data_IF_602152608363
#
_entry.id   IF_602152608363
#
_cell.length_a   1.000
_cell.length_b   1.000
_cell.length_c   1.000
_cell.angle_alpha   90.00
_cell.angle_beta   90.00
_cell.angle_gamma   90.00
#
_symmetry.space_group_name_H-M   'P 1'
#
loop_
_entity.id
_entity.type
_entity.pdbx_description
1 polymer ?
#
# COMPACT_ATOMS: atom_id res chain seq x y z
N UNK A 1 -5.10 -2.95 -24.77
CA UNK A 1 -5.20 -3.42 -23.62
C UNK A 1 -5.40 -1.66 -22.50
N UNK A 2 -5.69 -2.30 -21.88
CA UNK A 2 -6.16 -0.96 -20.52
C UNK A 2 -5.26 -1.00 -19.49
N UNK A 3 -4.84 0.16 -19.02
CA UNK A 3 -3.82 0.13 -17.78
C UNK A 3 -4.84 -0.47 -17.07
N UNK A 4 -6.10 -0.36 -16.63
CA UNK A 4 -6.94 -0.87 -15.91
C UNK A 4 -6.58 -2.11 -15.25
N UNK A 5 -6.05 -3.18 -16.25
CA UNK A 5 -5.28 -4.71 -15.91
C UNK A 5 -4.23 -4.25 -14.91
N UNK A 6 -3.45 -3.52 -14.71
CA UNK A 6 -2.12 -2.96 -13.73
C UNK A 6 -2.16 -2.78 -12.38
N UNK A 7 -3.74 -1.81 -12.65
CA UNK A 7 -4.30 -1.80 -11.02
C UNK A 7 -4.43 -2.53 -10.00
N UNK A 8 -4.20 -2.63 -9.31
CA UNK A 8 -4.57 -3.53 -8.04
C UNK A 8 -5.75 -2.31 -6.99
N UNK A 9 -5.67 -1.91 -7.07
CA UNK A 9 -6.50 -0.93 -5.68
C UNK A 9 -6.58 0.55 -5.78
N UNK A 10 -7.74 1.38 -5.54
CA UNK A 10 -7.29 2.74 -5.21
C UNK A 10 -8.46 3.56 -4.83
N UNK A 11 -8.14 4.50 -4.06
CA UNK A 11 -8.65 5.24 -2.93
C UNK A 11 -8.92 6.70 -3.19
N UNK A 12 -9.17 7.45 -2.86
CA UNK A 12 -8.82 9.16 -3.00
C UNK A 12 -7.53 9.77 -2.82
N UNK A 13 -7.04 8.53 -2.02
CA UNK A 13 -5.53 9.22 -1.04
C UNK A 13 -4.24 8.50 -1.94
N UNK A 14 -4.82 7.04 -2.02
CA UNK A 14 -3.99 6.16 -2.52
C UNK A 14 -3.78 5.51 -3.47
N UNK A 15 -3.42 4.90 -4.29
CA UNK A 15 -3.46 3.90 -5.94
C UNK A 15 -2.49 2.97 -5.94
N UNK A 16 -2.66 1.91 -6.06
CA UNK A 16 -1.64 0.46 -6.32
C UNK A 16 -1.81 -0.17 -7.81
N UNK A 17 -0.39 -0.50 -8.11
CA UNK A 17 -0.57 -1.43 -9.35
C UNK A 17 0.59 -2.24 -9.31
N UNK A 18 0.82 -3.22 -10.03
CA UNK A 18 1.68 -4.41 -10.11
C UNK A 18 2.09 -4.66 -11.74
N UNK A 19 3.48 -4.64 -11.68
CA UNK A 19 4.14 -4.85 -13.08
C UNK A 19 4.62 -5.85 -12.73
N UNK A 20 4.33 -6.98 -12.24
CA UNK A 20 4.88 -8.32 -13.02
C UNK A 20 5.87 -8.83 -12.24
N UNK A 21 6.70 -7.89 -11.65
CA UNK A 21 8.30 -8.18 -10.42
C UNK A 21 8.39 -7.10 -9.93
N UNK A 22 7.58 -5.85 -9.89
CA UNK A 22 6.92 -4.81 -8.67
C UNK A 22 5.61 -4.97 -8.49
N UNK A 23 5.79 -3.91 -7.30
CA UNK A 23 4.48 -3.18 -6.74
C UNK A 23 4.63 -1.76 -6.52
N UNK A 24 3.92 -0.88 -7.60
CA UNK A 24 3.81 0.49 -7.05
C UNK A 24 2.46 1.05 -6.44
N UNK A 25 3.13 1.58 -5.41
CA UNK A 25 2.33 2.36 -4.59
C UNK A 25 2.03 4.17 -4.57
N UNK A 26 1.53 4.50 -4.91
CA UNK A 26 1.32 6.21 -4.82
C UNK A 26 0.62 7.06 -4.01
N UNK A 27 1.21 7.73 -3.57
CA UNK A 27 0.16 8.65 -2.40
C UNK A 27 0.07 9.88 -2.79
N UNK A 28 -1.20 9.55 -3.49
CA UNK A 28 -1.54 10.98 -4.17
C UNK A 28 -1.92 12.43 -3.65
N UNK A 29 -2.17 12.37 -2.13
CA UNK A 29 -2.26 13.87 -1.49
C UNK A 29 -0.51 14.28 -1.56
N UNK A 30 0.31 13.93 -1.52
CA UNK A 30 1.53 14.05 -1.15
C UNK A 30 2.35 13.89 -2.46
N UNK A 31 1.93 13.19 -3.86
CA UNK A 31 2.41 12.98 -4.77
C UNK A 31 3.65 12.39 -5.05
N UNK A 32 3.67 11.81 -4.05
CA UNK A 32 4.98 10.58 -3.57
C UNK A 32 4.46 9.27 -4.27
N UNK A 33 5.39 8.24 -5.31
CA UNK A 33 5.34 7.07 -5.71
C UNK A 33 6.42 6.28 -5.38
N UNK A 34 6.38 4.84 -4.52
CA UNK A 34 7.35 4.01 -3.81
C UNK A 34 6.50 2.54 -4.87
N UNK A 35 8.41 2.15 -5.25
CA UNK A 35 7.98 1.01 -6.35
C UNK A 35 9.01 -0.26 -5.42
N UNK A 36 8.32 -1.27 -5.04
CA UNK A 36 8.79 -2.29 -4.24
C UNK A 36 9.08 -3.24 -4.84
N UNK A 37 9.65 -3.93 -4.97
CA UNK A 37 9.76 -5.68 -5.10
C UNK A 37 8.63 -6.44 -4.94
N UNK A 38 8.19 -7.34 -5.46
CA UNK A 38 7.13 -8.03 -5.06
C UNK A 38 7.56 -9.12 -3.74
N UNK A 39 8.41 -9.43 -3.84
CA UNK A 39 8.98 -10.07 -2.56
C UNK A 39 8.55 -9.50 -1.25
N UNK A 40 9.84 -7.87 -1.29
CA UNK A 40 9.62 -6.91 -0.77
C UNK A 40 8.42 -6.88 -0.20
N UNK A 41 7.21 -6.20 -1.22
CA UNK A 41 6.20 -6.29 -0.75
C UNK A 41 5.17 -6.85 -0.11
N UNK A 42 6.04 -8.17 -0.40
CA UNK A 42 4.97 -9.25 1.14
C UNK A 42 5.37 -9.29 1.74
N UNK A 43 6.76 -8.68 2.35
CA UNK A 43 6.87 -8.59 3.69
C UNK A 43 6.50 -6.88 4.23
N UNK A 44 6.04 -6.05 3.07
CA UNK A 44 5.88 -4.77 3.15
C UNK A 44 4.54 -4.72 3.94
N UNK A 45 3.38 -5.98 3.69
CA UNK A 45 2.29 -5.84 3.79
C UNK A 45 2.04 -6.54 5.25
N UNK A 46 3.00 -7.37 5.34
CA UNK A 46 3.00 -8.03 6.65
C UNK A 46 3.19 -7.34 7.56
N UNK A 47 3.71 -6.28 7.64
CA UNK A 47 4.47 -4.93 8.34
C UNK A 47 3.56 -4.09 8.72
N UNK A 48 2.47 -3.39 7.36
CA UNK A 48 1.53 -2.59 7.67
C UNK A 48 0.48 -3.22 8.41
N UNK A 49 0.34 -5.06 8.13
CA UNK A 49 -0.90 -5.32 9.02
C UNK A 49 -1.05 -5.63 10.38
N UNK A 50 0.57 -5.54 11.07
CA UNK A 50 0.92 -5.57 12.24
C UNK A 50 0.62 -4.11 12.39
N UNK A 51 1.54 -3.18 12.01
CA UNK A 51 1.63 -1.80 12.29
C UNK A 51 -0.59 -1.43 12.34
N UNK A 52 -1.37 -1.86 11.42
CA UNK A 52 -2.41 -1.61 11.57
C UNK A 52 -3.04 -2.25 12.98
N UNK A 53 -2.98 -3.29 13.19
CA UNK A 53 -3.41 -3.45 14.63
C UNK A 53 -3.04 -2.99 15.62
N UNK A 54 -1.65 -2.79 15.60
CA UNK A 54 -1.21 -1.71 16.72
C UNK A 54 -1.66 -0.24 16.88
N UNK A 55 -1.94 0.02 15.83
CA UNK A 55 -2.24 1.29 15.60
C UNK A 55 -3.89 1.30 16.21
N UNK A 56 -4.42 0.36 16.01
CA UNK A 56 -6.09 0.39 16.45
C UNK A 56 -6.24 0.06 17.98
N UNK A 57 -4.79 -0.54 18.60
CA UNK A 57 -4.60 -1.11 19.73
C UNK A 57 -4.80 0.38 20.27
N UNK A 58 -3.51 0.85 19.90
CA UNK A 58 -3.31 2.48 20.62
C UNK A 58 -4.61 3.68 20.54
N UNK A 59 -4.95 3.42 19.65
CA UNK A 59 -6.15 4.11 19.43
C UNK A 59 -7.25 3.89 20.64
N UNK A 60 -7.75 3.10 20.87
CA UNK A 60 -8.27 2.56 22.02
C UNK A 60 -7.73 2.85 23.58
N UNK A 61 -6.60 2.78 23.49
CA UNK A 61 -5.85 2.86 25.11
C UNK A 61 -5.84 4.84 25.15
N UNK A 62 -6.55 5.45 23.75
CA UNK A 62 -5.73 6.82 24.14
C UNK A 62 -7.14 7.66 24.83
N UNK A 63 -7.85 6.63 25.01
CA UNK A 63 -9.38 7.04 25.84
C UNK A 63 -8.62 7.57 26.94
#
# INVERSE_FOLDING_TARGET
MSDDDSILAGTEDFESWYDGDVVGIEFLADGVTKVINKEDFRDFCKFVSQTHDEFIRAEDEED
#
